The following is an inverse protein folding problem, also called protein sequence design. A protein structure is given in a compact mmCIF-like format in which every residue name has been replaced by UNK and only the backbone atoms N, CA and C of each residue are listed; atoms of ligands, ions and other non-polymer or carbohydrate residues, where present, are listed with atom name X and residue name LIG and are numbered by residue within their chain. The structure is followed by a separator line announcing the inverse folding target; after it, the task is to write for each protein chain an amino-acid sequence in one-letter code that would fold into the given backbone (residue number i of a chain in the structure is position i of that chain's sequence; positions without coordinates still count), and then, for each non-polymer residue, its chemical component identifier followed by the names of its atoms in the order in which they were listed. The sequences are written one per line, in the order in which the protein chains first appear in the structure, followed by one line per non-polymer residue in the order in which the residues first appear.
data_IF_036132705408
#
_entry.id   IF_036132705408
#
_cell.length_a   1.000
_cell.length_b   1.000
_cell.length_c   1.000
_cell.angle_alpha   90.00
_cell.angle_beta   90.00
_cell.angle_gamma   90.00
#
_symmetry.space_group_name_H-M   'P 1'
#
loop_
_entity.id
_entity.type
_entity.pdbx_description
1 polymer ?
#
# COMPACT_ATOMS: atom_id res chain seq x y z
N UNK A 1 7.46 5.13 -2.17
CA UNK A 1 6.99 4.31 -1.27
C UNK A 1 6.44 5.16 -0.16
N UNK A 2 7.71 6.38 0.35
CA UNK A 2 7.68 6.95 1.44
C UNK A 2 6.60 7.96 1.33
N UNK A 3 6.10 8.27 0.43
CA UNK A 3 4.79 9.31 0.24
C UNK A 3 3.85 8.77 0.60
N UNK A 4 3.93 7.46 -0.42
CA UNK A 4 2.69 6.96 0.19
C UNK A 4 2.33 6.58 1.78
N UNK A 5 3.28 6.25 2.16
CA UNK A 5 3.19 5.63 3.72
C UNK A 5 2.86 7.39 4.54
N UNK A 6 3.48 8.49 4.04
CA UNK A 6 3.17 9.71 4.91
C UNK A 6 1.88 9.83 4.22
N UNK A 7 0.99 9.73 3.02
CA UNK A 7 -0.22 9.95 3.35
C UNK A 7 -1.42 8.95 4.08
N UNK A 8 -1.03 7.77 4.23
CA UNK A 8 -1.72 7.23 5.17
C UNK A 8 -1.62 7.96 6.34
N UNK A 9 -0.21 8.14 6.96
CA UNK A 9 0.23 9.26 8.37
C UNK A 9 -1.12 10.02 8.39
N UNK A 10 -0.77 10.75 7.23
CA UNK A 10 -1.46 11.98 7.05
C UNK A 10 -3.10 11.75 7.25
N UNK A 11 -3.30 10.73 6.52
CA UNK A 11 -5.42 10.09 6.52
C UNK A 11 -5.47 10.05 7.84
N UNK A 12 -4.24 9.28 8.64
CA UNK A 12 -4.55 8.88 10.00
C UNK A 12 -4.85 9.67 10.96
N UNK A 13 -4.25 10.79 11.29
CA UNK A 13 -3.71 11.75 11.95
C UNK A 13 -4.96 13.26 11.87
N UNK A 14 -5.57 12.72 9.99
CA UNK A 14 -6.76 13.56 10.03
C UNK A 14 -8.16 13.68 11.26
N UNK A 15 -9.39 14.40 10.71
CA UNK A 15 -10.56 14.18 11.40
C UNK A 15 -11.13 12.74 10.68
N UNK A 16 -11.17 11.72 11.58
CA UNK A 16 -12.17 10.85 11.58
C UNK A 16 -13.35 10.78 10.67
N UNK A 17 -13.81 11.53 11.00
CA UNK A 17 -15.35 11.84 9.62
C UNK A 17 -14.85 12.72 8.80
N UNK A 18 -13.77 12.74 7.89
CA UNK A 18 -13.61 12.71 6.67
C UNK A 18 -13.55 12.04 5.99
N UNK A 19 -12.83 10.79 6.67
CA UNK A 19 -13.41 9.30 5.48
C UNK A 19 -14.41 8.79 5.51
N UNK A 20 -15.18 8.70 4.14
CA UNK A 20 -16.16 8.33 4.32
C UNK A 20 -16.30 6.38 4.80
N UNK A 21 -15.51 5.84 5.26
CA UNK A 21 -15.34 4.26 4.96
C UNK A 21 -13.98 4.28 5.61
N UNK A 22 -13.45 3.19 6.95
CA UNK A 22 -12.01 2.74 7.06
C UNK A 22 -10.93 2.38 5.79
N UNK A 23 -10.09 2.67 6.04
CA UNK A 23 -8.73 1.97 4.94
C UNK A 23 -8.08 1.21 5.35
N UNK A 24 -8.10 -0.11 4.58
CA UNK A 24 -6.96 -0.70 5.21
C UNK A 24 -6.00 -0.71 3.66
N UNK A 25 -5.00 -0.01 4.00
CA UNK A 25 -3.75 -0.19 3.08
C UNK A 25 -2.80 -1.48 3.08
N UNK A 26 -2.72 -2.08 2.19
CA UNK A 26 -1.80 -3.23 1.62
C UNK A 26 -0.17 -3.08 1.44
N UNK A 27 0.86 -2.64 1.71
CA UNK A 27 2.05 -2.60 0.95
C UNK A 27 2.84 -3.58 0.56
N UNK A 28 2.58 -3.90 -1.08
CA UNK A 28 3.04 -5.48 -1.34
C UNK A 28 4.23 -4.87 -1.98
N UNK A 29 5.09 -4.82 -1.08
CA UNK A 29 6.59 -4.48 -1.46
C UNK A 29 7.82 -5.97 -0.80
N UNK A 30 8.29 -6.69 -1.78
CA UNK A 30 8.97 -7.59 -1.49
C UNK A 30 10.32 -6.98 -0.35
N UNK A 31 10.56 -7.77 0.46
CA UNK A 31 11.62 -7.52 1.75
C UNK A 31 12.29 -8.64 2.55
N UNK A 32 13.30 -8.34 2.76
CA UNK A 32 14.13 -9.91 3.62
C UNK A 32 13.09 -10.36 4.05
N UNK A 33 12.80 -11.96 4.39
CA UNK A 33 12.07 -12.05 5.45
C UNK A 33 12.13 -13.76 5.38
N UNK A 34 12.06 -14.29 6.63
CA UNK A 34 12.24 -15.83 6.78
C UNK A 34 10.78 -16.73 6.84
N UNK A 35 9.78 -16.08 5.91
CA UNK A 35 8.69 -16.68 6.11
C UNK A 35 7.06 -15.77 6.62
N UNK A 36 6.58 -16.77 6.44
CA UNK A 36 4.80 -16.24 6.82
C UNK A 36 4.85 -16.17 8.21
N UNK A 37 3.86 -15.51 8.95
CA UNK A 37 3.76 -15.86 10.57
C UNK A 37 3.22 -16.64 10.86
N UNK A 38 3.34 -17.76 11.38
CA UNK A 38 2.59 -18.92 12.28
C UNK A 38 1.31 -18.61 13.20
N UNK A 39 1.49 -17.31 13.72
CA UNK A 39 0.03 -16.83 14.60
C UNK A 39 -0.83 -16.25 13.66
N UNK A 40 -0.35 -15.48 12.52
CA UNK A 40 -1.57 -15.68 11.62
C UNK A 40 -1.93 -16.26 10.96
N UNK A 41 -1.11 -17.59 10.26
CA UNK A 41 -1.34 -18.63 10.03
C UNK A 41 -2.53 -19.19 10.77
N UNK A 42 -2.51 -19.54 12.10
CA UNK A 42 -3.31 -20.22 12.89
C UNK A 42 -4.49 -19.01 13.51
N UNK A 43 -4.82 -17.91 13.12
CA UNK A 43 -5.74 -17.20 13.23
C UNK A 43 -6.57 -17.02 12.33
N UNK A 44 -5.96 -17.09 10.62
CA UNK A 44 -6.71 -17.51 9.14
C UNK A 44 -7.69 -18.82 9.66
N UNK A 45 -7.44 -19.56 10.17
CA UNK A 45 -7.58 -21.12 10.47
C UNK A 45 -8.44 -20.84 11.45
N UNK A 46 -8.42 -20.25 12.53
CA UNK A 46 -9.02 -20.01 13.72
C UNK A 46 -9.08 -18.90 14.34
N UNK A 47 -10.65 -18.10 14.68
CA UNK A 47 -10.70 -16.61 14.85
C UNK A 47 -10.02 -16.45 16.64
N UNK A 48 -10.05 -17.91 17.04
CA UNK A 48 -10.05 -17.88 18.38
C UNK A 48 -8.09 -17.95 18.73
N UNK A 49 -7.79 -18.11 17.57
CA UNK A 49 -5.65 -18.39 18.14
C UNK A 49 -5.40 -17.42 18.35
N UNK A 50 -4.32 -17.22 19.16
CA UNK A 50 -3.80 -16.16 19.82
C UNK A 50 -2.94 -15.48 19.09
N UNK A 51 -2.50 -13.99 18.69
CA UNK A 51 -1.53 -13.90 18.05
C UNK A 51 -0.38 -13.33 19.08
N UNK A 52 0.95 -13.55 18.51
CA UNK A 52 2.25 -13.32 19.38
C UNK A 52 2.19 -11.57 19.66
N UNK A 53 2.22 -11.05 20.16
CA UNK A 53 2.13 -9.78 21.12
C UNK A 53 4.02 -9.07 21.02
N UNK A 54 4.66 -10.21 21.13
CA UNK A 54 6.12 -9.97 20.59
C UNK A 54 6.37 -9.82 19.22
N UNK A 55 5.39 -9.76 18.12
CA UNK A 55 5.43 -9.80 16.57
C UNK A 55 4.96 -8.34 16.24
N UNK A 56 5.48 -7.34 15.48
CA UNK A 56 4.67 -6.40 14.64
C UNK A 56 3.59 -6.82 14.31
N UNK A 57 2.26 -6.42 14.50
CA UNK A 57 1.13 -6.80 14.09
C UNK A 57 0.84 -6.37 12.92
N UNK A 58 1.39 -5.29 12.29
CA UNK A 58 0.96 -4.91 10.64
C UNK A 58 2.03 -5.71 9.73
N UNK A 59 2.64 -6.78 9.69
CA UNK A 59 3.14 -7.90 8.44
C UNK A 59 2.72 -8.55 8.81
N UNK A 60 2.57 -9.72 7.56
CA UNK A 60 2.34 -10.98 7.17
C UNK A 60 3.33 -11.80 7.23
N UNK A 61 4.75 -11.48 7.12
CA UNK A 61 5.94 -12.06 7.03
C UNK A 61 6.91 -11.70 8.33
N UNK A 62 7.26 -12.96 8.93
CA UNK A 62 8.69 -12.66 9.60
C UNK A 62 9.80 -11.84 8.59
N UNK A 63 10.16 -10.62 9.17
CA UNK A 63 10.90 -9.93 8.65
C UNK A 63 12.72 -10.37 9.07
N UNK A 64 13.69 -10.35 8.51
CA UNK A 64 15.02 -10.28 8.65
C UNK A 64 15.76 -9.84 9.82
N UNK A 65 15.64 -8.60 9.44
CA UNK A 65 16.25 -7.74 9.75
C UNK A 65 14.86 -6.01 10.37
N UNK A 66 13.83 -6.25 11.27
CA UNK A 66 12.68 -5.79 11.30
C UNK A 66 12.92 -4.23 12.02
N UNK A 67 13.98 -4.21 13.01
CA UNK A 67 14.79 -3.13 13.25
C UNK A 67 15.27 -1.78 12.45
N UNK A 68 15.65 -2.38 10.84
CA UNK A 68 16.30 -1.80 10.11
C UNK A 68 15.26 -1.57 9.05
N UNK A 69 14.18 -1.96 9.04
CA UNK A 69 13.05 -1.93 8.21
C UNK A 69 12.39 -0.68 7.90
N UNK A 70 12.83 0.08 6.70
CA UNK A 70 12.21 1.25 6.30
C UNK A 70 10.49 1.65 6.58
N UNK A 71 9.96 0.56 6.22
CA UNK A 71 8.69 1.15 6.63
C UNK A 71 8.00 0.80 8.02
N UNK A 72 8.78 -0.06 8.48
CA UNK A 72 8.49 -0.19 9.54
C UNK A 72 9.25 0.99 10.76
N UNK A 73 10.20 1.43 10.54
CA UNK A 73 10.75 2.64 10.84
C UNK A 73 9.76 4.01 10.74
N UNK A 74 9.11 3.42 9.57
CA UNK A 74 7.79 4.84 9.40
C UNK A 74 6.80 4.95 9.79
N UNK A 75 6.01 3.53 10.15
CA UNK A 75 4.77 3.65 10.38
C UNK A 75 5.29 3.17 12.24
N UNK A 76 6.26 2.86 13.21
CA UNK A 76 6.41 2.89 14.53
C UNK A 76 6.20 4.17 15.32
N UNK A 77 5.67 4.11 16.05
CA UNK A 77 4.74 5.62 16.97
C UNK A 77 4.07 6.14 16.32
N UNK A 78 3.54 6.01 14.95
CA UNK A 78 2.05 6.37 14.91
C UNK A 78 0.88 5.73 15.03
N UNK A 79 -0.16 6.70 14.32
CA UNK A 79 -1.81 6.31 14.75
C UNK A 79 -2.21 4.68 13.37
N UNK A 80 -0.70 4.46 12.97
CA UNK A 80 -1.26 3.46 12.00
C UNK A 80 -0.81 2.31 12.35
N UNK A 81 -0.26 2.20 13.73
CA UNK A 81 -0.05 1.58 14.55
C UNK A 81 -1.05 1.00 15.75
N UNK A 82 -2.25 2.34 15.98
CA UNK A 82 -3.38 1.79 16.79
C UNK A 82 -4.33 0.62 16.22
N UNK A 83 -5.19 0.37 16.83
CA UNK A 83 -5.78 -0.77 16.22
C UNK A 83 -7.37 -0.77 16.12
N UNK A 84 -7.41 0.93 16.48
CA UNK A 84 -8.70 1.67 16.55
C UNK A 84 -8.47 2.21 15.62
N UNK A 85 -7.71 2.83 15.10
CA UNK A 85 -7.36 3.84 13.91
C UNK A 85 -8.14 3.28 12.71
N UNK A 86 -8.98 4.72 12.58
CA UNK A 86 -9.67 4.12 10.74
C UNK A 86 -8.58 4.04 9.70
N UNK A 87 -7.32 4.11 9.58
CA UNK A 87 -6.24 3.75 8.89
C UNK A 87 -6.06 2.53 9.22
N UNK A 88 -5.39 1.49 8.71
CA UNK A 88 -4.64 0.14 8.67
C UNK A 88 -4.12 0.01 7.92
N UNK A 89 -2.72 -0.48 8.15
CA UNK A 89 -1.93 -0.54 7.50
C UNK A 89 -1.71 -2.30 7.51
N UNK A 90 -1.21 -2.89 6.13
CA UNK A 90 -0.33 -4.26 6.54
C UNK A 90 0.62 -4.15 5.52
N UNK A 91 1.84 -4.57 6.39
CA UNK A 91 2.87 -5.06 5.24
C UNK A 91 3.12 -6.49 4.83
N UNK A 92 3.30 -6.63 3.73
CA UNK A 92 3.37 -8.06 2.88
C UNK A 92 4.68 -8.00 2.06
N UNK A 93 5.84 -8.20 2.62
CA UNK A 93 7.10 -7.94 2.43
C UNK A 93 7.58 -9.30 1.66
N UNK A 94 6.42 -9.78 0.79
CA UNK A 94 6.61 -11.35 -0.15
C UNK A 94 5.92 -11.04 -1.28
N UNK A 95 6.69 -11.98 -2.29
CA UNK A 95 5.89 -12.23 -3.79
C UNK A 95 5.07 -13.00 -3.41
N UNK A 96 3.72 -12.39 -4.14
CA UNK A 96 2.06 -13.01 -4.54
C UNK A 96 2.34 -13.65 -5.60
N UNK A 97 3.04 -14.85 -5.64
CA UNK A 97 2.98 -15.69 -6.46
C UNK A 97 1.89 -16.93 -6.05
N UNK A 98 1.59 -16.99 -5.27
CA UNK A 98 0.27 -18.06 -5.16
C UNK A 98 0.76 -19.22 -3.99
N UNK A 99 2.13 -18.94 -3.51
CA UNK A 99 2.55 -19.50 -2.24
C UNK A 99 3.09 -19.22 -1.16
N UNK A 100 2.84 -17.75 -0.90
CA UNK A 100 3.46 -16.86 -0.27
C UNK A 100 2.95 -17.60 1.53
N UNK A 101 1.90 -18.68 1.71
CA UNK A 101 1.59 -18.82 2.91
C UNK A 101 0.43 -18.15 3.72
N UNK A 102 0.21 -17.10 3.14
CA UNK A 102 -0.71 -16.19 4.05
C UNK A 102 -1.74 -15.80 3.27
N UNK A 103 -1.78 -15.24 1.88
CA UNK A 103 -2.90 -14.99 0.85
C UNK A 103 -3.05 -16.50 -0.06
N UNK A 104 -2.01 -16.91 -0.36
CA UNK A 104 -2.14 -18.12 -1.47
C UNK A 104 -2.43 -17.91 -2.84
N UNK A 105 -2.18 -16.53 -3.03
CA UNK A 105 -3.27 -16.21 -4.21
C UNK A 105 -2.38 -15.33 -4.53
N UNK A 106 -2.42 -15.35 -6.27
CA UNK A 106 -1.29 -14.58 -7.28
C UNK A 106 -1.50 -13.23 -7.46
N UNK A 107 -0.65 -12.50 -7.87
CA UNK A 107 -0.72 -10.89 -7.53
C UNK A 107 -2.08 -10.22 -8.62
N UNK A 108 -2.12 -10.97 -9.23
CA UNK A 108 -3.80 -10.43 -10.19
C UNK A 108 -5.08 -10.74 -9.37
N UNK A 109 -5.15 -11.82 -9.29
CA UNK A 109 -6.11 -12.74 -8.38
C UNK A 109 -6.61 -11.07 -6.98
N UNK A 110 -5.66 -11.15 -6.43
CA UNK A 110 -5.54 -9.54 -5.26
C UNK A 110 -5.89 -8.41 -5.85
N UNK A 111 -5.16 -8.50 -6.86
CA UNK A 111 -5.24 -6.88 -7.73
C UNK A 111 -6.92 -6.71 -7.86
N UNK A 112 -7.46 -7.61 -8.03
CA UNK A 112 -9.07 -7.51 -8.78
C UNK A 112 -10.15 -7.43 -6.98
N UNK A 113 -9.55 -7.52 -6.03
CA UNK A 113 -9.97 -7.31 -4.82
C UNK A 113 -9.71 -5.99 -4.25
N UNK A 114 -8.85 -5.20 -4.91
CA UNK A 114 -8.65 -3.36 -4.77
C UNK A 114 -9.74 -2.69 -5.07
N UNK A 115 -9.72 -1.70 -4.03
CA UNK A 115 -10.55 -0.74 -4.29
C UNK A 115 -9.74 0.49 -5.27
N UNK A 116 -8.64 0.52 -4.93
CA UNK A 116 -7.82 1.16 -5.56
C UNK A 116 -6.41 0.89 -5.56
N UNK A 117 -5.30 1.41 -6.26
CA UNK A 117 -3.65 0.87 -6.19
C UNK A 117 -3.36 2.34 -6.10
N UNK A 118 -1.80 2.45 -5.82
CA UNK A 118 -0.77 3.66 -5.50
C UNK A 118 0.21 3.19 -6.18
N UNK A 119 0.89 3.75 -7.11
CA UNK A 119 1.84 3.68 -7.70
C UNK A 119 2.82 5.05 -7.58
N UNK A 120 3.50 5.35 -5.82
CA UNK A 120 4.25 6.87 -6.13
C UNK A 120 4.93 6.97 -6.52
N UNK A 121 5.88 6.35 -8.03
CA UNK A 121 6.89 6.38 -8.44
C UNK A 121 8.09 7.73 -8.43
N UNK A 122 8.40 7.45 -7.91
CA UNK A 122 9.71 8.83 -8.34
C UNK A 122 10.88 8.34 -9.35
N UNK A 123 10.97 7.37 -9.95
CA UNK A 123 11.27 7.04 -11.47
C UNK A 123 10.62 5.67 -11.74
N UNK A 124 10.64 5.97 -13.30
CA UNK A 124 9.53 4.33 -13.84
C UNK A 124 9.31 4.50 -15.27
N UNK A 125 10.48 4.53 -15.58
CA UNK A 125 10.64 4.08 -17.07
C UNK A 125 9.27 3.84 -18.41
N UNK A 126 8.58 3.28 -17.44
CA UNK A 126 7.01 2.69 -18.26
C UNK A 126 5.96 3.20 -16.90
N UNK A 127 6.09 1.74 -16.17
CA UNK A 127 5.55 1.53 -15.07
C UNK A 127 4.16 0.26 -15.71
N UNK A 128 4.36 -0.51 -15.54
CA UNK A 128 3.59 -1.62 -16.10
C UNK A 128 2.61 -2.36 -14.98
N UNK A 129 2.71 -2.05 -13.76
CA UNK A 129 1.80 -2.34 -12.45
C UNK A 129 0.59 -1.20 -12.61
N UNK A 130 0.77 0.01 -12.88
CA UNK A 130 -0.25 0.91 -13.00
C UNK A 130 -0.94 0.62 -14.30
N UNK A 131 -0.79 0.12 -15.50
CA UNK A 131 -1.56 -0.19 -16.54
C UNK A 131 -1.77 -1.71 -16.15
N UNK A 132 -1.54 -2.21 -15.64
CA UNK A 132 -2.04 -3.44 -15.65
C UNK A 132 -3.05 -3.54 -14.37
N UNK A 133 -2.94 -2.61 -13.42
CA UNK A 133 -4.38 -2.12 -12.33
C UNK A 133 -5.56 -1.62 -13.13
N UNK A 134 -5.10 -1.05 -14.17
CA UNK A 134 -6.08 -0.55 -14.96
C UNK A 134 -6.86 -1.23 -16.18
N UNK A 135 -6.27 -2.07 -16.46
CA UNK A 135 -6.55 -3.48 -17.07
C UNK A 135 -7.40 -4.27 -16.85
N UNK A 136 -7.38 -4.46 -15.36
CA UNK A 136 -8.22 -5.08 -14.25
C UNK A 136 -9.22 -4.46 -13.58
N UNK A 137 -9.74 -3.43 -14.39
CA UNK A 137 -10.25 -1.91 -14.32
C UNK A 137 -10.11 -2.18 -12.40
N UNK A 138 -9.09 -1.74 -12.03
CA UNK A 138 -9.28 -0.93 -10.48
C UNK A 138 -8.26 0.19 -10.72
N UNK A 139 -9.41 1.10 -9.99
CA UNK A 139 -8.96 2.34 -10.02
C UNK A 139 -6.85 3.14 -9.19
N UNK A 140 -5.94 3.64 -10.15
CA UNK A 140 -5.10 3.85 -10.10
C UNK A 140 -4.47 5.24 -9.77
N UNK A 141 -3.87 5.79 -8.97
CA UNK A 141 -2.84 6.91 -8.53
C UNK A 141 -1.34 6.47 -9.29
N UNK A 142 -0.72 7.15 -10.53
CA UNK A 142 0.54 7.22 -10.43
C UNK A 142 1.15 8.56 -10.70
N UNK A 143 2.31 8.99 -10.74
CA UNK A 143 2.97 10.20 -10.82
C UNK A 143 3.59 10.39 -12.23
N UNK A 144 3.31 11.91 -12.34
CA UNK A 144 3.64 12.38 -13.64
C UNK A 144 5.80 11.62 -13.81
N UNK A 145 6.31 11.01 -13.20
CA UNK A 145 7.71 10.88 -13.21
C UNK A 145 7.53 8.88 -13.87
N UNK A 146 6.35 8.21 -13.50
CA UNK A 146 6.12 6.99 -14.57
C UNK A 146 5.59 7.32 -15.99
N UNK A 147 6.66 6.69 -16.90
CA UNK A 147 5.94 6.98 -18.46
C UNK A 147 4.61 6.56 -18.73
N UNK A 148 3.88 5.72 -18.36
CA UNK A 148 2.63 5.58 -18.19
C UNK A 148 1.70 6.48 -17.85
N UNK A 149 2.21 7.31 -16.49
CA UNK A 149 1.25 8.12 -16.38
C UNK A 149 1.39 9.72 -16.79
N UNK A 150 2.94 9.93 -17.41
CA UNK A 150 3.08 10.69 -18.46
C UNK A 150 2.78 10.30 -19.47
N UNK A 151 2.65 9.48 -19.97
CA UNK A 151 1.58 8.99 -21.31
C UNK A 151 0.41 9.24 -21.59
N UNK A 152 -0.62 8.85 -19.93
CA UNK A 152 -1.72 9.10 -19.84
C UNK A 152 -2.51 10.70 -19.65
N UNK A 153 -1.73 11.41 -19.24
CA UNK A 153 -1.86 12.82 -18.97
C UNK A 153 -1.53 13.49 -20.44
N UNK A 154 -0.79 13.08 -21.04
CA UNK A 154 -0.42 13.82 -22.38
C UNK A 154 -1.57 12.81 -23.61
N UNK A 155 -2.16 12.38 -23.12
CA UNK A 155 -2.71 11.55 -24.43
C UNK A 155 -4.53 10.98 -24.05
N UNK A 156 -4.92 11.01 -22.55
CA UNK A 156 -5.97 10.58 -22.59
C UNK A 156 -6.81 11.74 -21.76
N UNK A 157 -7.41 12.64 -22.59
CA UNK A 157 -8.27 13.82 -22.16
C UNK A 157 -9.44 13.90 -20.77
N UNK A 158 -9.45 12.38 -20.89
CA UNK A 158 -10.61 11.59 -19.97
C UNK A 158 -10.19 10.56 -19.56
N UNK A 159 -9.06 10.48 -18.52
CA UNK A 159 -8.78 9.42 -18.11
C UNK A 159 -9.32 8.84 -16.82
N UNK A 160 -10.79 8.84 -16.66
CA UNK A 160 -11.69 8.72 -15.81
C UNK A 160 -10.84 7.15 -14.91
N UNK A 161 -10.63 6.69 -13.76
CA UNK A 161 -9.97 5.53 -13.08
C UNK A 161 -8.07 5.64 -13.03
N UNK A 162 -8.03 6.56 -13.48
CA UNK A 162 -6.75 7.11 -13.84
C UNK A 162 -6.02 8.01 -13.47
N UNK A 163 -5.73 8.59 -11.64
CA UNK A 163 -5.07 9.79 -11.19
C UNK A 163 -3.55 9.94 -11.64
N UNK A 164 -3.12 11.14 -12.19
CA UNK A 164 -2.08 11.19 -12.18
C UNK A 164 -1.49 12.49 -11.51
N UNK A 165 -0.67 12.18 -10.39
CA UNK A 165 -0.26 13.18 -9.99
C UNK A 165 1.39 14.36 -10.14
N UNK A 166 1.31 15.15 -10.17
CA UNK A 166 2.64 15.76 -10.73
C UNK A 166 3.87 15.89 -9.70
N UNK A 167 5.04 14.82 -9.64
CA UNK A 167 5.59 14.92 -9.10
C UNK A 167 7.09 15.46 -9.50
N UNK A 168 7.94 15.97 -8.62
CA UNK A 168 8.88 16.40 -9.26
C UNK A 168 10.22 16.23 -7.65
N UNK A 169 11.33 16.68 -7.69
CA UNK A 169 12.11 16.87 -6.26
C UNK A 169 12.04 17.72 -5.61
N UNK A 170 10.56 18.23 -5.53
CA UNK A 170 10.86 19.56 -4.23
C UNK A 170 9.46 19.65 -4.27
N UNK A 171 8.48 18.65 -4.64
CA UNK A 171 6.87 18.82 -4.39
C UNK A 171 6.51 17.57 -3.45
N UNK A 172 7.43 16.76 -2.65
CA UNK A 172 6.95 15.57 -1.95
C UNK A 172 5.63 15.95 -1.11
N UNK A 173 5.72 16.58 -0.52
CA UNK A 173 4.65 17.35 0.53
C UNK A 173 3.06 17.48 -0.11
N UNK A 174 2.94 17.76 -1.08
CA UNK A 174 2.36 18.41 -2.13
C UNK A 174 1.51 17.00 -2.29
N UNK A 175 2.57 16.03 -3.14
CA UNK A 175 2.48 14.41 -3.28
C UNK A 175 1.59 13.68 -2.13
N UNK A 176 1.75 13.69 -1.13
CA UNK A 176 1.44 13.62 -0.06
C UNK A 176 0.10 13.53 0.34
N UNK A 177 -0.45 15.25 0.13
CA UNK A 177 -1.51 15.40 0.37
C UNK A 177 -2.56 15.05 -0.92
N UNK A 178 -1.57 15.31 -1.90
CA UNK A 178 -2.92 14.40 -3.21
C UNK A 178 -3.13 13.26 -2.98
N UNK A 179 -2.73 12.09 -3.00
CA UNK A 179 -2.20 11.34 -2.79
C UNK A 179 -3.21 10.95 -1.33
N UNK A 180 -3.39 11.57 -0.10
CA UNK A 180 -4.07 11.42 0.84
C UNK A 180 -5.82 11.84 0.19
N UNK A 181 -5.81 12.63 -0.52
CA UNK A 181 -7.14 13.08 -1.07
C UNK A 181 -7.75 12.38 -1.75
N UNK A 182 -7.13 11.81 -2.54
CA UNK A 182 -7.95 11.00 -3.71
C UNK A 182 -8.21 9.35 -3.28
N UNK A 183 -7.50 9.22 -1.59
CA UNK A 183 -7.77 7.84 -0.85
C UNK A 183 -9.22 8.43 0.05
N UNK A 184 -9.62 9.63 0.34
CA UNK A 184 -11.12 10.47 0.74
C UNK A 184 -11.93 9.63 0.02
#
# INVERSE_FOLDING_TARGET
LDVFVDSLIQLADGPAAALKRPVLAYITVPAGNVGPRKDLQARLKDPNAQMDPSVIRNITHYLSAPEWDPIIGKIKNTKLMDPTSPVQVMFVPSYLNGVDGIFDKDYYELLCGMDVTVFPSYYEPWGYTPLESVAFSVPTITTSLAGFGLWVAEHCKEHKGVEVIDRNDANDSEVVTEIASSIE
#
